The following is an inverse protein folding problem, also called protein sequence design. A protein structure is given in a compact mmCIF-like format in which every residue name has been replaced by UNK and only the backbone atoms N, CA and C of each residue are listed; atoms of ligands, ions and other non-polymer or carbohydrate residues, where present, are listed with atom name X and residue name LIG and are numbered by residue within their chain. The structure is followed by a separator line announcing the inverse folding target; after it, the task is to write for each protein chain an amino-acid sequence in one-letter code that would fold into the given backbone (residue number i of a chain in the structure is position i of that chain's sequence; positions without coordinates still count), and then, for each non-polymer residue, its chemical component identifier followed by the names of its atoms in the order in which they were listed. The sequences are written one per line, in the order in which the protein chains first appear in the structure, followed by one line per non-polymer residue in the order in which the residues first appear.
data_IF_849537257673
#
_entry.id   IF_849537257673
#
_cell.length_a   1.000
_cell.length_b   1.000
_cell.length_c   1.000
_cell.angle_alpha   90.00
_cell.angle_beta   90.00
_cell.angle_gamma   90.00
#
_symmetry.space_group_name_H-M   'P 1'
#
loop_
_entity.id
_entity.type
_entity.pdbx_description
1 polymer ?
#
# COMPACT_ATOMS: atom_id res chain seq x y z
N UNK A 1 -44.40 -19.76 -16.78
CA UNK A 1 -43.40 -19.72 -15.46
C UNK A 1 -42.46 -20.84 -16.00
N UNK A 2 -42.21 -21.91 -16.88
CA UNK A 2 -40.51 -22.34 -17.16
C UNK A 2 -40.27 -21.69 -18.38
N UNK A 3 -41.04 -21.39 -19.23
CA UNK A 3 -40.40 -20.44 -20.39
C UNK A 3 -39.80 -18.58 -19.77
N UNK A 4 -40.09 -18.51 -19.19
CA UNK A 4 -39.90 -16.78 -18.32
C UNK A 4 -38.33 -17.22 -17.67
N UNK A 5 -37.93 -18.33 -17.01
CA UNK A 5 -37.49 -19.04 -16.14
C UNK A 5 -36.01 -18.98 -17.61
N UNK A 6 -36.14 -20.12 -18.45
CA UNK A 6 -35.28 -20.43 -19.79
C UNK A 6 -35.18 -18.49 -20.17
N UNK A 7 -36.15 -18.05 -20.08
CA UNK A 7 -36.12 -16.76 -21.16
C UNK A 7 -34.61 -15.94 -20.28
N UNK A 8 -34.64 -15.97 -19.07
CA UNK A 8 -33.79 -15.15 -18.65
C UNK A 8 -32.57 -16.12 -18.15
N UNK A 9 -32.56 -17.58 -18.01
CA UNK A 9 -31.27 -18.31 -18.24
C UNK A 9 -30.82 -18.06 -19.44
N UNK A 10 -31.54 -17.86 -20.54
CA UNK A 10 -30.58 -17.98 -22.04
C UNK A 10 -29.78 -16.33 -22.33
N UNK A 11 -30.25 -15.24 -21.03
CA UNK A 11 -28.96 -14.33 -21.25
C UNK A 11 -28.37 -14.41 -19.84
N UNK A 12 -28.36 -15.03 -19.23
CA UNK A 12 -27.36 -15.31 -18.21
C UNK A 12 -27.22 -16.97 -17.58
N UNK A 13 -26.37 -17.20 -19.16
CA UNK A 13 -25.79 -18.93 -18.38
C UNK A 13 -25.37 -19.18 -17.39
N UNK A 14 -25.02 -18.58 -16.60
CA UNK A 14 -24.05 -18.51 -15.14
C UNK A 14 -25.35 -19.23 -14.06
N UNK A 15 -26.56 -19.09 -14.73
CA UNK A 15 -28.03 -19.26 -13.70
C UNK A 15 -28.69 -20.13 -13.88
N UNK A 16 -27.95 -21.49 -14.99
CA UNK A 16 -28.78 -22.60 -14.98
C UNK A 16 -28.93 -23.54 -13.65
N UNK A 17 -27.87 -23.47 -12.93
CA UNK A 17 -28.13 -24.13 -11.96
C UNK A 17 -28.71 -24.23 -11.09
N UNK A 18 -29.30 -22.92 -11.16
CA UNK A 18 -30.12 -22.24 -10.10
C UNK A 18 -31.78 -22.42 -10.53
N UNK A 19 -31.78 -22.24 -11.93
CA UNK A 19 -32.97 -22.50 -12.66
C UNK A 19 -33.27 -23.74 -13.01
N UNK A 20 -32.16 -24.81 -12.84
CA UNK A 20 -33.01 -26.25 -12.76
C UNK A 20 -33.52 -26.52 -11.31
N UNK A 21 -32.90 -26.21 -10.48
CA UNK A 21 -33.41 -26.30 -8.65
C UNK A 21 -34.94 -25.79 -8.50
N UNK A 22 -35.12 -24.85 -9.21
CA UNK A 22 -36.12 -23.68 -9.37
C UNK A 22 -37.57 -24.49 -10.01
N UNK A 23 -36.98 -25.27 -11.05
CA UNK A 23 -38.24 -25.54 -12.09
C UNK A 23 -38.80 -26.96 -11.30
N UNK A 24 -37.51 -27.69 -10.72
CA UNK A 24 -37.89 -29.28 -10.08
C UNK A 24 -38.54 -28.92 -8.53
N UNK A 25 -38.75 -27.68 -8.10
CA UNK A 25 -38.70 -27.71 -6.44
C UNK A 25 -40.88 -26.98 -6.54
N UNK A 26 -40.70 -26.52 -7.48
CA UNK A 26 -42.55 -25.47 -7.82
C UNK A 26 -42.45 -24.03 -7.39
N UNK A 27 -40.86 -23.91 -6.74
CA UNK A 27 -41.11 -22.53 -6.25
C UNK A 27 -41.47 -21.26 -7.30
N UNK A 28 -42.20 -20.34 -6.69
CA UNK A 28 -42.59 -19.11 -7.45
C UNK A 28 -41.41 -18.28 -8.25
N UNK A 29 -42.01 -17.68 -9.55
CA UNK A 29 -41.29 -17.07 -10.37
C UNK A 29 -40.50 -15.70 -9.54
N UNK A 30 -40.94 -15.12 -8.70
CA UNK A 30 -40.64 -13.66 -8.00
C UNK A 30 -39.31 -14.33 -7.16
N UNK A 31 -39.66 -15.54 -6.60
CA UNK A 31 -38.34 -15.97 -5.19
C UNK A 31 -37.13 -16.52 -6.70
N UNK A 32 -37.33 -16.65 -7.82
CA UNK A 32 -36.53 -16.69 -8.94
C UNK A 32 -35.72 -15.63 -9.37
N UNK A 33 -36.31 -14.48 -9.53
CA UNK A 33 -35.87 -13.03 -9.75
C UNK A 33 -35.60 -12.62 -8.91
N UNK A 34 -35.22 -12.79 -7.74
CA UNK A 34 -35.21 -12.32 -6.43
C UNK A 34 -33.52 -12.70 -6.54
N UNK A 35 -33.71 -13.99 -5.95
CA UNK A 35 -32.23 -15.18 -6.19
C UNK A 35 -31.34 -14.89 -7.76
N UNK A 36 -31.79 -14.57 -8.97
CA UNK A 36 -31.08 -14.20 -9.98
C UNK A 36 -30.72 -12.83 -9.95
N UNK A 37 -31.26 -11.73 -9.38
CA UNK A 37 -30.60 -10.69 -8.95
C UNK A 37 -29.86 -10.16 -8.08
N UNK A 38 -30.25 -11.30 -6.92
CA UNK A 38 -28.51 -11.32 -6.17
C UNK A 38 -27.25 -12.09 -6.54
N UNK A 39 -27.58 -12.96 -7.49
CA UNK A 39 -26.37 -14.11 -7.73
C UNK A 39 -25.65 -12.51 -8.91
N UNK A 40 -26.65 -12.33 -10.05
CA UNK A 40 -25.98 -11.00 -10.51
C UNK A 40 -24.81 -9.91 -10.16
N UNK A 41 -25.87 -9.31 -8.92
CA UNK A 41 -25.02 -8.43 -8.16
C UNK A 41 -24.27 -8.55 -7.54
N UNK A 42 -23.85 -9.63 -7.19
CA UNK A 42 -22.82 -10.78 -6.56
C UNK A 42 -21.69 -11.09 -7.41
N UNK A 43 -21.81 -11.12 -8.92
CA UNK A 43 -21.43 -11.60 -10.27
C UNK A 43 -20.76 -9.99 -10.54
N UNK A 44 -21.12 -8.76 -10.37
CA UNK A 44 -20.47 -7.54 -10.38
C UNK A 44 -19.36 -7.97 -10.63
N UNK A 45 -18.70 -7.64 -11.98
CA UNK A 45 -17.14 -7.52 -11.77
C UNK A 45 -16.57 -6.01 -11.12
N UNK A 46 -15.92 -6.17 -9.98
CA UNK A 46 -14.88 -4.68 -9.67
C UNK A 46 -14.59 -4.84 -10.93
N UNK A 47 -14.65 -3.11 -11.12
CA UNK A 47 -14.28 -2.10 -11.95
C UNK A 47 -13.03 -3.22 -12.63
N UNK A 48 -12.58 -3.48 -14.17
CA UNK A 48 -11.49 -3.80 -14.67
C UNK A 48 -11.09 -3.50 -14.17
N UNK A 49 -9.93 -3.97 -13.02
CA UNK A 49 -8.72 -3.81 -12.98
C UNK A 49 -7.73 -4.26 -14.31
N UNK A 50 -7.17 -3.25 -15.43
CA UNK A 50 -6.33 -3.46 -16.36
C UNK A 50 -5.67 -4.82 -16.06
N UNK A 51 -5.69 -5.83 -16.53
CA UNK A 51 -5.16 -7.12 -16.59
C UNK A 51 -3.52 -6.73 -17.00
N UNK A 52 -2.24 -6.13 -16.46
CA UNK A 52 -1.08 -5.96 -16.99
C UNK A 52 -0.27 -7.02 -16.82
N UNK A 53 -0.69 -8.94 -16.82
CA UNK A 53 -0.25 -9.91 -17.17
C UNK A 53 -0.03 -9.59 -18.77
N UNK A 54 1.04 -10.14 -19.00
CA UNK A 54 1.46 -10.22 -20.47
C UNK A 54 0.87 -12.12 -20.86
N UNK A 55 0.20 -12.74 -19.88
CA UNK A 55 0.28 -14.38 -19.45
C UNK A 55 0.94 -15.22 -20.38
N UNK A 56 2.32 -15.28 -19.34
CA UNK A 56 3.36 -15.82 -19.46
C UNK A 56 3.23 -16.59 -18.62
N UNK A 57 3.50 -18.14 -19.19
CA UNK A 57 3.54 -19.08 -18.28
C UNK A 57 4.75 -19.46 -17.11
N UNK A 58 4.20 -20.44 -16.25
CA UNK A 58 5.38 -20.62 -14.94
C UNK A 58 6.78 -20.60 -15.74
N UNK A 59 6.97 -21.43 -16.71
CA UNK A 59 8.09 -22.08 -17.29
C UNK A 59 8.71 -20.76 -18.40
N UNK A 60 8.01 -19.94 -18.82
CA UNK A 60 8.71 -18.73 -19.34
C UNK A 60 9.01 -17.60 -18.56
N UNK A 61 8.29 -17.43 -17.54
CA UNK A 61 8.73 -16.42 -16.15
C UNK A 61 9.76 -16.65 -15.27
N UNK A 62 10.44 -18.07 -15.51
CA UNK A 62 11.13 -18.60 -15.13
C UNK A 62 12.82 -18.22 -16.12
N UNK A 63 12.28 -18.43 -17.27
CA UNK A 63 13.17 -17.97 -18.86
C UNK A 63 13.96 -16.86 -18.53
N UNK A 64 12.95 -15.66 -18.60
CA UNK A 64 13.27 -14.08 -17.81
C UNK A 64 14.36 -13.87 -17.35
N UNK A 65 15.66 -12.90 -17.43
CA UNK A 65 16.63 -12.34 -16.77
C UNK A 65 16.89 -11.25 -16.52
N UNK A 66 16.49 -10.52 -15.46
CA UNK A 66 16.83 -9.44 -15.71
C UNK A 66 18.31 -9.04 -15.80
N UNK A 67 19.29 -9.45 -15.92
CA UNK A 67 20.79 -9.30 -15.73
C UNK A 67 20.38 -9.16 -17.50
N UNK A 68 20.00 -10.25 -18.05
CA UNK A 68 20.32 -10.48 -19.60
C UNK A 68 19.38 -8.93 -19.89
N UNK A 69 18.60 -8.57 -19.63
CA UNK A 69 17.97 -7.69 -19.92
C UNK A 69 18.92 -6.79 -20.07
N UNK A 70 19.70 -5.79 -18.53
CA UNK A 70 20.39 -5.31 -17.77
C UNK A 70 21.90 -5.22 -18.69
N UNK A 71 22.21 -6.30 -19.41
CA UNK A 71 23.61 -6.33 -20.27
C UNK A 71 22.75 -6.01 -21.65
N UNK A 72 22.36 -6.54 -21.89
CA UNK A 72 21.60 -6.05 -23.21
C UNK A 72 21.39 -4.59 -23.81
N UNK A 73 20.83 -3.90 -22.59
CA UNK A 73 20.84 -2.17 -22.64
C UNK A 73 21.97 -1.95 -22.33
N UNK A 74 22.85 -2.16 -21.66
CA UNK A 74 24.20 -1.72 -21.53
C UNK A 74 25.12 -1.80 -22.59
N UNK A 75 24.75 -3.10 -23.48
CA UNK A 75 25.76 -3.21 -24.88
C UNK A 75 24.87 -2.77 -26.34
N UNK A 76 23.87 -2.49 -25.88
CA UNK A 76 23.19 -1.54 -27.13
C UNK A 76 22.78 -3.41 -27.95
N UNK A 77 22.97 -4.43 -27.92
CA UNK A 77 22.80 -5.53 -28.45
C UNK A 77 21.66 -6.71 -27.62
N UNK A 78 20.61 -6.78 -28.27
CA UNK A 78 19.54 -7.49 -27.90
C UNK A 78 19.56 -9.22 -28.30
N UNK A 79 20.55 -9.41 -29.21
CA UNK A 79 20.79 -10.88 -29.75
C UNK A 79 20.44 -11.80 -28.69
N UNK A 80 21.11 -11.94 -27.24
CA UNK A 80 20.87 -12.68 -26.40
C UNK A 80 19.49 -12.26 -25.68
N UNK A 81 19.26 -11.71 -25.67
CA UNK A 81 17.91 -11.31 -24.63
C UNK A 81 16.76 -11.06 -25.53
N UNK A 82 16.82 -12.01 -26.57
CA UNK A 82 15.30 -11.55 -27.58
C UNK A 82 14.08 -12.04 -26.85
N UNK A 83 13.91 -12.87 -25.25
CA UNK A 83 13.12 -12.87 -25.44
C UNK A 83 12.67 -11.84 -24.06
N UNK A 84 13.44 -11.02 -23.52
CA UNK A 84 13.27 -10.39 -22.75
C UNK A 84 12.86 -9.11 -23.08
N UNK A 85 13.40 -8.61 -24.23
CA UNK A 85 12.75 -7.05 -25.15
C UNK A 85 11.36 -7.58 -25.48
N UNK A 86 10.79 -9.01 -25.90
CA UNK A 86 9.82 -9.48 -26.59
C UNK A 86 8.70 -9.32 -25.16
N UNK A 87 8.66 -9.37 -24.23
CA UNK A 87 8.09 -9.58 -22.80
C UNK A 87 8.14 -7.88 -22.59
N UNK A 88 9.20 -6.71 -22.46
CA UNK A 88 9.02 -5.20 -22.54
C UNK A 88 8.26 -4.44 -23.65
N UNK A 89 8.20 -5.22 -24.67
CA UNK A 89 7.74 -4.54 -25.86
C UNK A 89 5.91 -5.01 -25.60
N UNK A 90 5.48 -6.12 -25.18
CA UNK A 90 4.26 -6.52 -24.89
C UNK A 90 3.98 -5.82 -23.83
N UNK A 91 4.71 -5.55 -22.82
CA UNK A 91 4.31 -4.84 -21.70
C UNK A 91 4.03 -3.19 -21.63
N UNK A 92 4.61 -2.88 -23.01
CA UNK A 92 4.78 -1.17 -23.12
C UNK A 92 3.21 -1.04 -24.15
N UNK A 93 3.12 -2.15 -24.72
CA UNK A 93 2.13 -2.04 -25.86
C UNK A 93 0.29 -2.06 -24.93
N UNK A 94 0.60 -2.44 -23.95
CA UNK A 94 -0.61 -2.88 -22.76
C UNK A 94 -0.80 -1.39 -22.19
N UNK A 95 0.58 -1.05 -21.51
CA UNK A 95 0.71 0.39 -20.86
C UNK A 95 0.38 1.39 -21.90
N UNK A 96 0.43 1.22 -23.23
CA UNK A 96 0.32 2.42 -23.73
C UNK A 96 1.38 2.89 -24.18
N UNK A 97 2.90 2.91 -23.42
CA UNK A 97 3.60 4.04 -23.02
C UNK A 97 4.97 3.05 -23.83
N UNK A 98 6.21 3.41 -24.12
CA UNK A 98 7.78 2.90 -24.47
C UNK A 98 7.94 2.91 -22.84
N UNK A 99 9.18 2.19 -22.85
CA UNK A 99 9.69 2.13 -21.24
C UNK A 99 11.30 2.81 -22.14
N UNK A 100 11.71 3.69 -21.20
CA UNK A 100 12.94 4.24 -21.05
C UNK A 100 13.64 3.14 -21.17
N UNK A 101 14.29 2.15 -20.59
CA UNK A 101 14.71 0.90 -20.28
C UNK A 101 14.55 0.27 -20.78
N UNK A 102 13.14 -1.22 -19.60
CA UNK A 102 12.16 -1.91 -19.76
C UNK A 102 11.98 -2.31 -18.96
N UNK A 103 10.67 -2.76 -19.25
CA UNK A 103 9.38 -3.00 -18.56
C UNK A 103 9.50 -4.99 -18.09
N UNK A 104 9.57 -4.83 -16.67
CA UNK A 104 9.41 -6.44 -15.92
C UNK A 104 7.92 -6.40 -16.03
N UNK A 105 7.64 -7.81 -16.63
CA UNK A 105 6.26 -7.93 -16.40
C UNK A 105 5.87 -8.95 -14.76
N UNK A 106 4.82 -8.54 -14.77
CA UNK A 106 4.20 -9.10 -12.97
C UNK A 106 4.26 -10.31 -12.74
N UNK A 107 4.20 -11.43 -14.09
CA UNK A 107 4.57 -12.72 -13.64
C UNK A 107 5.76 -12.96 -13.19
N UNK A 108 6.59 -11.95 -13.43
CA UNK A 108 7.99 -12.59 -12.86
C UNK A 108 8.37 -11.66 -11.52
N UNK A 109 7.87 -10.69 -11.47
CA UNK A 109 8.28 -10.57 -9.86
C UNK A 109 7.50 -11.36 -8.61
N UNK A 110 6.30 -11.95 -9.26
CA UNK A 110 5.52 -13.37 -8.09
C UNK A 110 6.41 -14.20 -8.22
N UNK A 111 7.48 -14.63 -9.13
CA UNK A 111 8.10 -16.06 -8.81
C UNK A 111 8.72 -16.36 -7.46
N UNK A 112 7.85 -17.44 -6.90
CA UNK A 112 8.26 -17.84 -5.75
C UNK A 112 9.69 -18.63 -6.01
N UNK A 113 10.34 -18.41 -4.56
CA UNK A 113 11.93 -18.73 -4.82
C UNK A 113 11.79 -20.50 -4.03
N UNK A 114 11.70 -21.25 -4.75
CA UNK A 114 11.93 -22.50 -4.67
C UNK A 114 13.77 -22.66 -4.76
N UNK A 115 14.58 -23.00 -4.04
CA UNK A 115 15.55 -23.52 -3.51
C UNK A 115 16.16 -25.36 -3.94
N UNK A 116 16.98 -25.50 -4.74
CA UNK A 116 17.46 -27.07 -5.02
C UNK A 116 18.96 -26.81 -5.49
N UNK A 117 19.79 -26.88 -4.53
CA UNK A 117 20.98 -27.48 -4.80
C UNK A 117 21.67 -28.51 -5.44
N UNK A 118 22.32 -28.87 -6.58
CA UNK A 118 23.02 -29.94 -6.83
C UNK A 118 24.58 -29.40 -7.48
N UNK A 119 25.81 -29.77 -6.79
CA UNK A 119 26.66 -30.59 -6.81
C UNK A 119 27.95 -30.46 -7.59
N UNK A 120 29.30 -30.23 -7.14
CA UNK A 120 30.64 -30.33 -7.66
C UNK A 120 31.58 -29.57 -7.62
N UNK A 121 32.50 -29.00 -6.61
CA UNK A 121 33.51 -29.09 -6.25
C UNK A 121 35.09 -28.22 -6.80
N UNK A 122 35.97 -27.76 -6.52
CA UNK A 122 37.19 -27.94 -6.38
C UNK A 122 38.10 -26.70 -5.99
N UNK A 123 38.89 -27.27 -4.98
CA UNK A 123 40.11 -26.67 -4.75
C UNK A 123 39.95 -24.93 -3.79
N UNK A 124 40.26 -24.89 -2.40
CA UNK A 124 40.46 -24.18 -1.20
C UNK A 124 39.74 -22.51 -1.85
N UNK A 125 38.58 -22.34 -1.72
CA UNK A 125 37.67 -21.78 -1.56
C UNK A 125 37.96 -20.88 -0.60
N UNK A 126 37.58 -20.28 -0.43
CA UNK A 126 36.84 -19.12 0.87
C UNK A 126 35.36 -19.16 0.54
N UNK A 127 34.67 -20.56 0.72
CA UNK A 127 33.61 -20.99 1.06
C UNK A 127 32.42 -19.73 1.30
N UNK A 128 32.54 -19.21 0.24
CA UNK A 128 31.09 -17.93 0.07
C UNK A 128 30.12 -19.10 0.37
N UNK A 129 29.36 -18.76 2.66
CA UNK A 129 28.37 -19.78 2.71
C UNK A 129 27.41 -18.61 2.02
N UNK A 130 26.75 -19.28 0.55
CA UNK A 130 26.00 -18.08 -0.22
C UNK A 130 24.57 -18.72 0.64
N UNK A 131 24.43 -19.62 1.13
CA UNK A 131 22.93 -20.00 1.63
C UNK A 131 23.03 -19.35 3.06
N UNK A 132 24.19 -18.61 4.11
CA UNK A 132 24.22 -17.71 4.98
C UNK A 132 24.02 -16.17 4.77
N UNK A 133 24.02 -15.70 4.01
CA UNK A 133 23.79 -14.18 3.78
C UNK A 133 22.81 -13.55 4.71
N UNK A 134 23.48 -13.04 5.11
CA UNK A 134 22.90 -11.87 6.54
C UNK A 134 22.08 -10.83 6.02
N UNK A 135 21.06 -10.42 5.14
CA UNK A 135 20.60 -9.55 5.07
C UNK A 135 20.48 -8.08 6.18
N UNK A 136 20.50 -6.63 5.58
CA UNK A 136 20.00 -6.01 6.28
C UNK A 136 19.07 -5.80 6.83
N UNK A 137 18.95 -5.56 8.40
CA UNK A 137 17.19 -5.40 8.79
C UNK A 137 17.06 -3.94 8.41
N UNK A 138 15.52 -4.06 7.64
CA UNK A 138 14.78 -2.82 7.31
C UNK A 138 13.65 -2.82 8.00
N UNK A 139 13.32 -1.19 8.31
CA UNK A 139 11.57 -1.63 8.55
C UNK A 139 10.72 -2.21 7.57
N UNK A 140 9.59 -2.44 8.39
CA UNK A 140 8.50 -3.26 7.10
C UNK A 140 7.26 -1.91 6.56
N UNK A 141 6.55 -2.15 5.80
CA UNK A 141 5.71 -1.15 5.70
C UNK A 141 4.32 -1.73 6.36
N UNK A 142 3.93 -0.82 7.49
CA UNK A 142 2.73 -0.76 7.97
C UNK A 142 1.69 -0.47 7.53
N UNK A 143 1.66 0.44 6.99
CA UNK A 143 0.41 1.26 6.64
C UNK A 143 -0.85 0.15 5.54
N UNK A 144 -0.57 -0.76 5.27
CA UNK A 144 -1.07 -1.58 4.62
C UNK A 144 -1.30 -2.73 5.33
N UNK A 145 -0.52 -2.99 6.10
CA UNK A 145 -0.97 -4.39 7.38
C UNK A 145 -2.36 -3.29 8.12
N UNK A 146 -2.32 -2.34 8.07
CA UNK A 146 -3.71 -1.93 8.59
C UNK A 146 -4.49 -1.37 8.22
N UNK A 147 -4.55 -1.72 7.00
CA UNK A 147 -5.80 -1.86 6.08
C UNK A 147 -5.68 -1.06 5.56
N UNK A 148 -4.50 0.36 5.41
CA UNK A 148 -4.92 1.62 3.99
C UNK A 148 -5.39 1.10 2.37
N UNK A 149 -6.01 1.85 1.44
CA UNK A 149 -6.47 1.53 0.67
C UNK A 149 -5.54 1.73 -0.70
N UNK A 150 -5.37 0.74 -1.65
CA UNK A 150 -4.29 1.23 -2.60
C UNK A 150 -5.04 0.77 -3.76
N UNK A 151 -5.05 2.27 -4.70
CA UNK A 151 -5.67 2.29 -5.95
C UNK A 151 -4.48 2.09 -7.11
N UNK A 152 -4.11 1.24 -8.12
CA UNK A 152 -3.68 0.92 -8.83
C UNK A 152 -4.23 1.06 -10.36
N UNK A 153 -2.82 1.42 -10.98
CA UNK A 153 -3.58 1.84 -12.58
C UNK A 153 -4.08 3.05 -12.84
N UNK A 154 -3.69 3.73 -11.95
CA UNK A 154 -4.31 5.25 -12.55
C UNK A 154 -3.86 5.76 -13.67
N UNK A 155 -4.21 7.12 -14.15
CA UNK A 155 -4.18 7.72 -15.19
C UNK A 155 -4.47 9.07 -14.91
N UNK A 156 -3.40 10.05 -15.47
CA UNK A 156 -3.92 11.66 -15.27
C UNK A 156 -4.05 11.88 -13.97
N UNK A 157 -4.68 12.96 -13.67
CA UNK A 157 -4.68 13.36 -12.23
C UNK A 157 -6.18 12.68 -11.91
N UNK A 158 -6.52 12.52 -10.71
CA UNK A 158 -7.65 11.96 -9.97
C UNK A 158 -8.30 12.58 -9.06
N UNK A 159 -9.54 12.81 -9.30
CA UNK A 159 -9.79 13.33 -8.13
C UNK A 159 -11.46 12.62 -7.67
N UNK A 160 -11.41 12.37 -6.27
CA UNK A 160 -12.42 11.43 -5.46
C UNK A 160 -13.21 12.59 -4.94
N UNK A 161 -14.45 12.49 -5.81
CA UNK A 161 -15.90 13.19 -4.85
C UNK A 161 -16.05 12.88 -3.83
N UNK A 162 -16.41 14.48 -2.77
CA UNK A 162 -16.62 13.83 -1.45
C UNK A 162 -17.72 14.85 -0.62
N UNK A 163 -18.63 14.59 -0.19
CA UNK A 163 -19.44 15.49 0.37
C UNK A 163 -18.88 16.59 1.83
N UNK A 164 -18.68 17.70 1.43
CA UNK A 164 -17.97 18.44 2.53
C UNK A 164 -19.42 18.63 3.51
N UNK A 165 -20.79 18.70 3.43
CA UNK A 165 -21.53 19.27 4.01
C UNK A 165 -23.02 18.55 3.60
N UNK A 166 -23.67 18.05 4.14
CA UNK A 166 -25.27 17.54 4.24
C UNK A 166 -26.35 18.22 4.51
N UNK A 167 -27.20 18.29 3.85
CA UNK A 167 -28.82 18.92 4.17
C UNK A 167 -28.90 18.91 5.98
N UNK A 168 -29.47 19.74 6.40
CA UNK A 168 -29.72 19.97 7.64
C UNK A 168 -31.37 19.60 7.66
N UNK A 169 -31.34 18.80 8.60
CA UNK A 169 -33.26 19.09 9.08
C UNK A 169 -33.48 19.73 10.19
N UNK A 170 -35.02 20.45 10.04
CA UNK A 170 -35.24 21.22 10.85
C UNK A 170 -36.87 20.71 11.32
N UNK A 171 -37.02 20.93 12.70
CA UNK A 171 -38.15 21.22 13.02
C UNK A 171 -39.28 22.04 12.41
N UNK A 172 -40.41 22.42 11.84
CA UNK A 172 -41.34 22.66 11.58
C UNK A 172 -42.53 23.00 12.47
N UNK A 173 -43.03 24.61 12.49
CA UNK A 173 -44.10 24.33 13.45
C UNK A 173 -45.30 24.55 12.43
N UNK A 174 -46.60 24.18 12.81
CA UNK A 174 -47.71 23.58 12.09
C UNK A 174 -48.23 25.22 10.91
N UNK A 175 -47.70 24.70 10.04
CA UNK A 175 -48.05 25.77 8.57
C UNK A 175 -46.81 26.62 8.49
N UNK A 176 -45.86 26.37 8.95
CA UNK A 176 -44.26 27.02 8.71
C UNK A 176 -43.60 26.42 7.46
N UNK A 177 -42.55 26.86 6.68
CA UNK A 177 -41.51 26.19 5.86
C UNK A 177 -40.19 25.75 6.10
N UNK A 178 -40.08 24.41 5.62
CA UNK A 178 -38.95 24.55 5.66
C UNK A 178 -37.37 25.21 5.40
N UNK A 179 -36.69 25.41 5.85
CA UNK A 179 -35.50 26.53 5.35
C UNK A 179 -34.83 25.43 4.54
N UNK A 180 -34.45 26.15 3.16
CA UNK A 180 -33.66 25.27 2.25
C UNK A 180 -32.00 25.09 2.69
N UNK A 181 -31.68 23.70 2.95
CA UNK A 181 -30.54 23.27 3.00
C UNK A 181 -29.53 22.49 1.75
N UNK A 182 -28.74 23.46 1.42
CA UNK A 182 -27.91 22.65 -0.06
C UNK A 182 -26.97 21.94 0.65
N UNK A 183 -26.36 20.63 0.11
CA UNK A 183 -25.32 19.76 0.11
C UNK A 183 -24.58 19.99 -0.48
N UNK A 184 -23.04 19.75 -0.14
CA UNK A 184 -21.60 20.91 -0.42
C UNK A 184 -20.71 19.76 -0.61
N UNK A 185 -20.13 19.53 -2.32
CA UNK A 185 -19.38 18.84 -2.77
C UNK A 185 -18.22 19.09 -2.63
N UNK A 186 -16.95 18.66 -2.16
CA UNK A 186 -15.53 18.74 -1.92
C UNK A 186 -15.08 17.32 -3.24
N UNK A 187 -13.73 17.64 -3.49
CA UNK A 187 -12.85 16.70 -3.94
C UNK A 187 -11.51 16.55 -3.09
N UNK A 188 -11.22 15.09 -3.08
CA UNK A 188 -9.78 14.59 -2.92
C UNK A 188 -9.18 14.73 -4.31
N UNK A 189 -8.19 15.73 -4.77
CA UNK A 189 -7.57 15.36 -5.63
C UNK A 189 -6.05 14.88 -5.36
N UNK A 190 -5.53 13.71 -5.93
CA UNK A 190 -4.38 13.24 -6.75
C UNK A 190 -3.42 13.52 -7.38
N UNK A 191 -2.47 13.87 -7.64
CA UNK A 191 -1.70 13.96 -9.08
C UNK A 191 -0.41 12.75 -8.85
N UNK A 192 0.15 12.45 -9.82
CA UNK A 192 1.64 11.84 -9.79
C UNK A 192 2.55 12.55 -9.10
N UNK A 193 3.45 11.68 -8.32
CA UNK A 193 4.37 11.89 -7.72
C UNK A 193 5.70 11.39 -7.95
N UNK A 194 6.60 11.37 -8.49
CA UNK A 194 7.63 10.11 -8.46
C UNK A 194 8.62 9.85 -7.43
N UNK A 195 8.43 8.84 -6.59
CA UNK A 195 9.35 8.30 -6.12
C UNK A 195 10.71 7.14 -6.48
N UNK A 196 12.15 7.51 -6.37
CA UNK A 196 12.90 7.05 -7.32
C UNK A 196 14.51 6.30 -6.41
N UNK A 197 14.55 4.96 -6.56
CA UNK A 197 15.84 4.65 -6.13
C UNK A 197 16.75 3.99 -7.14
N UNK A 198 17.92 4.31 -6.37
CA UNK A 198 18.94 3.38 -7.91
C UNK A 198 20.01 2.99 -6.61
N UNK A 199 20.85 1.88 -7.79
CA UNK A 199 21.84 1.08 -7.56
C UNK A 199 23.24 1.05 -8.46
N UNK A 200 24.47 1.28 -7.88
CA UNK A 200 25.35 1.15 -8.68
C UNK A 200 26.03 -0.28 -8.51
N UNK A 201 25.97 -1.14 -9.83
CA UNK A 201 26.75 -2.19 -9.95
C UNK A 201 27.56 -2.40 -10.59
N UNK A 202 29.00 -2.90 -10.07
CA UNK A 202 30.27 -3.59 -10.65
C UNK A 202 29.89 -4.42 -12.01
N UNK A 203 30.51 -3.73 -13.04
CA UNK A 203 30.73 -5.07 -14.23
C UNK A 203 31.39 -6.36 -13.76
N UNK A 204 32.09 -6.19 -12.80
CA UNK A 204 33.05 -7.05 -12.77
C UNK A 204 32.15 -8.09 -11.49
N UNK A 205 31.04 -7.64 -10.56
CA UNK A 205 30.16 -8.20 -10.19
C UNK A 205 29.09 -8.65 -11.01
N UNK A 206 28.31 -8.49 -12.29
CA UNK A 206 27.67 -9.24 -12.80
C UNK A 206 28.51 -10.11 -13.69
N UNK A 207 29.48 -10.46 -14.05
CA UNK A 207 29.97 -11.08 -14.45
C UNK A 207 30.82 -12.45 -13.48
N UNK A 208 31.36 -12.28 -12.55
CA UNK A 208 31.86 -13.12 -11.36
C UNK A 208 31.30 -13.50 -9.92
N UNK A 209 29.97 -12.89 -9.72
CA UNK A 209 28.99 -13.35 -8.98
C UNK A 209 28.47 -14.71 -9.15
N UNK A 210 28.49 -15.42 -7.87
CA UNK A 210 27.95 -16.99 -7.67
C UNK A 210 26.50 -16.63 -7.36
N UNK A 211 26.12 -15.67 -6.73
CA UNK A 211 25.27 -15.06 -5.88
C UNK A 211 23.76 -14.64 -6.95
N UNK A 212 22.92 -15.26 -6.85
CA UNK A 212 21.45 -14.30 -7.69
C UNK A 212 21.22 -13.21 -7.30
N UNK A 213 22.56 -12.29 -8.26
CA UNK A 213 22.62 -10.92 -7.48
C UNK A 213 21.06 -10.34 -8.19
N UNK A 214 20.87 -10.84 -8.97
CA UNK A 214 19.36 -9.89 -9.54
C UNK A 214 18.12 -9.85 -8.83
N UNK A 215 17.58 -11.28 -8.08
CA UNK A 215 16.83 -11.47 -6.97
C UNK A 215 17.43 -10.32 -5.86
N UNK A 216 18.86 -10.08 -5.58
CA UNK A 216 18.77 -9.41 -4.58
C UNK A 216 18.70 -7.84 -4.71
N UNK A 217 18.93 -7.29 -5.83
CA UNK A 217 18.77 -5.94 -6.59
C UNK A 217 17.16 -5.76 -6.52
N UNK A 218 16.42 -7.10 -7.37
CA UNK A 218 15.32 -6.52 -7.26
C UNK A 218 14.55 -6.32 -5.89
N UNK A 219 14.79 -7.08 -4.82
CA UNK A 219 14.50 -7.40 -3.44
C UNK A 219 14.32 -6.10 -2.78
N UNK A 220 15.51 -5.44 -3.25
CA UNK A 220 16.34 -4.47 -2.14
C UNK A 220 15.70 -3.04 -2.65
N UNK A 221 15.56 -2.80 -4.28
CA UNK A 221 14.87 -2.22 -4.85
C UNK A 221 13.46 -2.13 -4.17
N UNK A 222 12.60 -3.08 -4.57
CA UNK A 222 11.40 -2.56 -3.94
C UNK A 222 11.01 -2.74 -2.66
N UNK A 223 12.07 -2.83 -1.48
CA UNK A 223 12.01 -2.90 -0.56
C UNK A 223 11.88 -1.36 0.23
N UNK A 224 12.85 -0.68 -0.38
CA UNK A 224 13.36 0.38 -0.11
C UNK A 224 12.42 1.40 -0.93
N UNK A 225 11.64 1.06 -2.23
CA UNK A 225 10.55 2.04 -2.39
C UNK A 225 9.75 1.72 -1.44
N UNK A 226 9.34 0.70 -1.04
CA UNK A 226 8.13 0.22 -0.26
C UNK A 226 7.89 1.14 1.44
N UNK A 227 9.55 1.24 1.56
CA UNK A 227 9.41 1.92 3.03
C UNK A 227 9.40 3.55 2.79
N UNK A 228 9.74 3.90 1.23
CA UNK A 228 10.37 5.36 0.86
C UNK A 228 8.42 5.69 0.92
N UNK A 229 7.36 5.22 0.37
CA UNK A 229 5.80 5.37 0.33
C UNK A 229 5.39 4.97 1.51
N UNK A 230 5.57 4.49 2.67
CA UNK A 230 5.07 4.26 3.99
C UNK A 230 5.62 5.49 4.81
N UNK A 231 6.80 5.91 4.56
CA UNK A 231 6.96 6.76 5.42
C UNK A 231 6.61 8.39 4.51
N UNK A 232 5.96 8.10 3.58
CA UNK A 232 5.76 9.75 2.69
C UNK A 232 4.26 9.22 3.22
N UNK A 233 3.57 8.02 3.86
CA UNK A 233 2.28 7.83 3.91
C UNK A 233 1.69 8.45 5.34
N UNK A 234 2.90 8.50 6.11
CA UNK A 234 2.96 8.69 7.69
C UNK A 234 3.49 10.39 7.85
N UNK A 235 4.55 10.61 7.03
CA UNK A 235 5.52 11.48 7.59
C UNK A 235 5.41 12.69 6.33
N UNK A 236 5.08 11.95 4.59
CA UNK A 236 4.76 13.01 3.87
C UNK A 236 4.52 15.02 3.69
N UNK A 237 5.31 15.87 3.83
CA UNK A 237 5.29 17.07 4.12
C UNK A 237 3.93 17.77 3.19
N UNK A 238 3.71 17.03 1.83
CA UNK A 238 3.24 17.99 0.68
C UNK A 238 3.78 18.72 -0.17
N UNK A 239 4.84 19.12 -0.09
CA UNK A 239 5.51 19.87 -0.16
C UNK A 239 7.32 19.69 -0.63
N UNK A 240 8.09 20.06 -2.05
CA UNK A 240 9.23 19.46 -2.57
C UNK A 240 9.12 17.90 -3.27
N UNK A 241 7.71 18.12 -3.61
CA UNK A 241 7.41 17.01 -4.92
C UNK A 241 6.81 15.35 -3.77
N UNK A 242 6.60 15.94 -2.38
CA UNK A 242 6.39 14.65 -1.86
C UNK A 242 4.75 14.73 -1.43
N UNK A 243 3.93 13.12 -1.74
CA UNK A 243 2.76 13.48 -1.10
C UNK A 243 2.37 14.08 0.35
N UNK A 244 1.22 14.62 0.70
CA UNK A 244 0.86 14.46 1.68
C UNK A 244 0.36 13.40 2.44
N UNK A 245 1.17 13.06 3.71
CA UNK A 245 1.22 12.11 4.46
C UNK A 245 -0.09 12.44 5.42
N UNK A 246 -0.48 11.54 6.76
CA UNK A 246 -1.21 11.40 7.52
C UNK A 246 -0.97 12.82 8.41
N UNK A 247 -0.15 13.07 8.98
CA UNK A 247 0.58 14.06 10.20
C UNK A 247 0.99 15.62 9.54
N UNK A 248 0.79 15.48 8.35
CA UNK A 248 1.26 16.96 7.75
C UNK A 248 -0.88 17.03 6.99
N UNK A 249 -1.68 16.33 7.07
CA UNK A 249 -3.13 16.50 6.83
C UNK A 249 -3.54 17.37 8.04
N UNK A 250 -4.39 18.57 6.94
CA UNK A 250 -4.83 19.60 7.61
C UNK A 250 -6.19 18.93 8.29
N UNK A 251 -7.11 19.55 9.66
CA UNK A 251 -7.70 19.27 9.89
C UNK A 251 -7.88 17.38 10.73
N UNK A 252 -6.75 16.63 10.88
CA UNK A 252 -7.08 15.57 11.82
C UNK A 252 -6.85 16.01 13.04
N UNK A 253 -7.67 15.42 14.10
CA UNK A 253 -7.55 15.43 15.57
C UNK A 253 -6.32 15.52 16.28
N UNK A 254 -6.48 16.21 17.37
CA UNK A 254 -5.02 16.47 17.96
C UNK A 254 -4.91 16.61 19.21
N UNK A 255 -4.09 15.41 20.28
CA UNK A 255 -4.22 15.10 21.49
C UNK A 255 -2.58 16.06 21.62
N UNK A 256 -2.75 16.53 22.96
CA UNK A 256 -1.38 17.50 23.11
C UNK A 256 -1.16 17.13 24.37
N UNK A 257 -0.15 17.08 25.02
CA UNK A 257 0.25 16.84 25.88
C UNK A 257 0.53 17.54 26.66
N UNK A 258 1.19 19.00 26.33
CA UNK A 258 1.75 19.99 27.01
C UNK A 258 2.33 20.82 26.62
N UNK A 259 3.00 21.72 26.83
CA UNK A 259 3.99 22.99 26.54
C UNK A 259 5.46 22.28 25.83
N UNK A 260 5.88 21.34 26.48
CA UNK A 260 7.05 20.43 26.12
C UNK A 260 6.65 19.02 25.95
N UNK A 261 5.59 18.46 25.35
CA UNK A 261 5.66 17.34 25.42
C UNK A 261 5.38 16.07 27.12
N UNK A 262 4.84 15.77 27.29
CA UNK A 262 4.45 14.52 27.91
C UNK A 262 4.48 13.08 27.89
N UNK A 263 4.92 12.24 29.04
CA UNK A 263 4.94 10.59 28.86
C UNK A 263 3.30 10.30 28.70
N UNK A 264 2.99 9.35 27.66
CA UNK A 264 2.02 9.21 26.94
C UNK A 264 1.19 8.19 27.91
N UNK A 265 0.06 8.94 28.94
CA UNK A 265 -0.68 8.39 29.53
C UNK A 265 -1.77 7.44 28.91
N UNK A 266 -2.67 6.86 29.62
CA UNK A 266 -4.15 6.04 29.41
C UNK A 266 -4.77 7.23 28.83
N UNK A 267 -5.06 8.25 29.68
CA UNK A 267 -5.93 9.24 29.15
C UNK A 267 -5.48 10.04 27.66
N UNK A 268 -3.74 9.69 27.28
CA UNK A 268 -4.28 10.44 26.10
C UNK A 268 -4.42 9.36 25.10
N UNK A 269 -4.45 8.28 25.28
CA UNK A 269 -4.48 7.32 24.42
C UNK A 269 -6.17 6.70 24.19
N UNK A 270 -7.04 7.47 25.41
CA UNK A 270 -8.84 7.41 25.10
C UNK A 270 -9.09 8.41 24.66
N UNK A 271 -8.32 10.00 24.45
CA UNK A 271 -8.25 11.26 23.66
C UNK A 271 -8.12 11.08 22.48
N UNK A 272 -6.89 10.74 21.91
CA UNK A 272 -7.30 9.95 20.37
C UNK A 272 -8.22 9.12 19.83
N UNK A 273 -9.20 8.25 20.81
CA UNK A 273 -10.38 7.71 20.62
C UNK A 273 -11.52 8.80 20.12
N UNK A 274 -11.13 9.62 21.19
CA UNK A 274 -12.46 10.46 22.09
C UNK A 274 -12.28 11.26 19.99
N UNK A 275 -11.64 11.86 20.27
CA UNK A 275 -11.39 12.90 18.93
C UNK A 275 -11.75 12.15 17.57
N UNK A 276 -11.81 11.05 17.46
CA UNK A 276 -12.40 9.99 16.32
C UNK A 276 -13.54 10.26 16.25
N UNK A 277 -14.02 9.49 17.50
CA UNK A 277 -15.53 8.90 17.87
C UNK A 277 -16.91 10.38 17.45
N UNK A 278 -15.93 12.14 18.26
CA UNK A 278 -16.59 13.17 17.96
C UNK A 278 -16.95 13.47 16.90
N UNK A 279 -16.13 12.70 15.69
CA UNK A 279 -16.72 12.98 14.17
C UNK A 279 -17.18 12.47 13.67
N UNK A 280 -17.52 11.23 14.21
CA UNK A 280 -18.12 9.88 13.96
C UNK A 280 -17.34 9.19 13.05
N UNK A 281 -15.74 9.07 13.19
CA UNK A 281 -15.21 7.99 11.84
C UNK A 281 -14.95 7.41 12.56
N UNK A 282 -15.41 6.39 13.89
CA UNK A 282 -15.04 5.57 14.40
C UNK A 282 -16.01 4.42 13.79
N UNK A 283 -15.52 4.61 12.28
CA UNK A 283 -15.95 3.27 11.68
C UNK A 283 -14.88 2.65 10.76
N UNK A 284 -14.86 1.39 10.39
CA UNK A 284 -13.97 0.59 9.55
C UNK A 284 -12.84 -0.36 10.14
N UNK A 285 -11.57 0.07 9.60
CA UNK A 285 -10.32 -0.57 10.04
C UNK A 285 -9.78 0.99 11.27
N UNK A 286 -10.10 0.59 12.48
CA UNK A 286 -9.65 1.32 13.42
C UNK A 286 -8.01 0.08 14.04
N UNK A 287 -6.99 1.71 14.11
CA UNK A 287 -6.08 0.81 14.59
C UNK A 287 -4.77 2.03 15.28
N UNK A 288 -4.26 1.30 15.84
CA UNK A 288 -3.35 2.48 16.47
C UNK A 288 -1.64 2.37 15.69
N UNK A 289 -0.74 3.42 15.63
CA UNK A 289 0.24 3.42 14.85
C UNK A 289 1.41 4.07 15.99
N UNK A 290 2.41 3.46 16.66
CA UNK A 290 3.51 4.22 16.65
C UNK A 290 5.32 3.85 16.79
N UNK A 291 5.70 4.37 17.75
CA UNK A 291 7.19 3.62 17.20
C UNK A 291 7.68 2.69 18.61
N UNK A 292 8.73 2.13 18.34
CA UNK A 292 9.32 0.90 19.93
C UNK A 292 9.81 1.83 20.80
N UNK A 293 9.71 2.87 21.31
CA UNK A 293 10.14 3.76 21.80
C UNK A 293 8.87 3.84 22.44
N UNK A 294 7.48 4.71 22.20
CA UNK A 294 6.81 4.58 22.69
C UNK A 294 5.93 3.16 23.25
N UNK A 295 5.86 2.06 22.94
CA UNK A 295 5.54 0.67 22.69
C UNK A 295 6.55 0.53 24.33
N UNK A 296 7.58 0.59 24.11
CA UNK A 296 8.57 0.47 25.66
C UNK A 296 8.11 1.07 26.69
N UNK A 297 7.28 2.53 26.74
CA UNK A 297 6.89 3.29 27.57
C UNK A 297 5.65 2.83 27.43
N UNK A 298 4.71 2.11 26.92
CA UNK A 298 3.35 2.16 27.49
C UNK A 298 3.42 0.77 28.05
N UNK A 299 4.01 0.27 27.59
CA UNK A 299 4.29 -1.82 28.61
C UNK A 299 4.54 -1.39 29.84
N UNK A 300 4.90 -0.31 30.01
CA UNK A 300 5.11 0.08 31.81
C UNK A 300 4.43 0.96 32.28
N UNK A 301 3.35 1.79 31.40
CA UNK A 301 2.60 2.98 31.92
C UNK A 301 1.18 2.27 32.47
N UNK A 302 0.69 2.03 33.46
CA UNK A 302 -0.18 1.61 34.28
C UNK A 302 -1.45 2.28 33.79
N UNK A 303 -2.73 1.43 33.30
CA UNK A 303 -4.47 2.33 33.11
C UNK A 303 -4.60 3.50 34.03
N UNK A 304 -4.25 2.80 35.50
CA UNK A 304 -4.62 3.23 36.94
C UNK A 304 -4.03 3.09 37.86
N UNK A 305 -3.01 3.84 38.63
CA UNK A 305 -2.54 3.11 39.67
C UNK A 305 -2.31 2.36 40.13
N UNK A 306 -1.82 0.91 40.80
CA UNK A 306 -1.58 0.66 41.64
C UNK A 306 -2.44 -0.88 41.05
N UNK A 307 -3.10 -0.89 39.59
CA UNK A 307 -3.85 -2.20 39.44
C UNK A 307 -3.04 -2.93 38.54
N UNK A 308 -1.49 -3.25 38.43
CA UNK A 308 -1.49 -3.87 37.71
C UNK A 308 -1.60 -4.23 35.90
N UNK A 309 -2.39 -3.17 35.61
CA UNK A 309 -2.81 -3.16 34.27
C UNK A 309 -2.19 -2.33 32.69
N UNK A 310 -1.45 -2.43 32.10
CA UNK A 310 -0.63 -1.55 31.64
C UNK A 310 -1.79 -1.19 30.61
N UNK A 311 -1.18 0.13 29.77
CA UNK A 311 -2.13 0.54 28.31
C UNK A 311 -1.71 0.43 27.08
N UNK A 312 -0.07 -0.75 26.59
CA UNK A 312 -0.16 -1.59 25.81
C UNK A 312 -0.23 -2.92 26.26
N UNK A 313 -1.15 -4.02 25.65
CA UNK A 313 -1.26 -5.30 26.10
C UNK A 313 -0.94 -6.43 25.72
N UNK A 314 -0.05 -7.45 25.90
CA UNK A 314 0.29 -8.24 25.54
C UNK A 314 0.29 -9.15 24.24
N UNK A 315 -1.09 -8.65 23.57
CA UNK A 315 -1.78 -9.22 22.32
C UNK A 315 -1.51 -8.00 21.25
N UNK A 316 -0.66 -6.91 21.22
CA UNK A 316 -0.53 -5.98 20.36
C UNK A 316 -1.72 -4.81 20.26
N UNK A 317 -1.81 -4.94 21.52
CA UNK A 317 -3.99 -4.18 21.02
C UNK A 317 -3.60 -3.21 22.18
N UNK A 318 -4.45 -2.13 22.15
CA UNK A 318 -4.90 -1.08 23.35
C UNK A 318 -6.31 -0.59 22.72
N UNK A 319 -6.91 -1.07 23.86
CA UNK A 319 -8.72 -0.73 24.43
C UNK A 319 -9.19 -1.42 23.51
N UNK A 320 -8.29 -2.58 23.28
CA UNK A 320 -9.37 -3.62 21.99
C UNK A 320 -9.08 -3.35 20.75
N UNK A 321 -8.39 -2.15 20.42
CA UNK A 321 -8.09 -2.12 18.83
C UNK A 321 -6.59 -2.62 18.65
N UNK A 322 -6.16 -2.80 17.21
CA UNK A 322 -4.60 -3.35 16.62
C UNK A 322 -4.03 -2.12 17.16
N UNK A 323 -2.25 -2.63 17.81
CA UNK A 323 -1.41 -1.53 18.13
C UNK A 323 -0.22 -2.40 17.11
N UNK A 324 -0.03 -1.56 15.99
CA UNK A 324 1.10 -1.51 15.20
C UNK A 324 2.70 -1.09 15.21
N UNK A 325 3.31 -1.25 15.64
CA UNK A 325 4.50 -0.47 15.51
C UNK A 325 5.87 -0.41 14.63
N UNK A 326 6.35 0.82 14.27
CA UNK A 326 6.99 0.85 12.78
C UNK A 326 8.21 2.06 13.32
N UNK A 327 9.67 1.81 12.97
CA UNK A 327 10.41 3.15 13.18
C UNK A 327 10.01 4.10 11.90
N UNK A 328 9.51 3.55 11.32
CA UNK A 328 9.07 4.71 10.26
C UNK A 328 8.22 6.20 10.76
N UNK A 329 7.68 5.58 12.27
CA UNK A 329 7.07 6.86 13.10
C UNK A 329 8.24 7.66 13.56
N UNK A 330 8.38 8.76 13.73
CA UNK A 330 9.45 9.94 14.07
C UNK A 330 9.45 9.25 15.47
N UNK A 331 10.60 9.60 16.32
CA UNK A 331 11.06 9.77 17.71
C UNK A 331 12.04 11.11 17.48
N UNK A 332 12.10 11.77 17.01
CA UNK A 332 12.49 13.01 17.19
C UNK A 332 12.08 14.22 16.34
N UNK A 333 10.84 14.57 16.93
CA UNK A 333 9.72 14.90 16.99
C UNK A 333 10.25 16.85 18.10
N UNK A 334 10.01 18.06 17.56
CA UNK A 334 10.26 18.98 18.99
C UNK A 334 8.96 19.70 18.89
N UNK A 335 8.51 19.79 20.13
CA UNK A 335 7.76 20.41 21.04
C UNK A 335 7.80 21.12 22.29
N UNK A 336 8.06 22.78 22.30
CA UNK A 336 9.15 23.22 23.19
C UNK A 336 10.40 23.23 23.14
N UNK A 337 10.46 22.80 24.14
CA UNK A 337 12.59 22.94 24.62
C UNK A 337 12.11 21.13 24.30
N UNK A 338 11.00 20.28 23.99
CA UNK A 338 11.54 18.69 23.87
C UNK A 338 11.71 18.52 22.65
N UNK A 339 13.18 17.86 22.10
CA UNK A 339 13.72 17.63 20.71
C UNK A 339 13.70 16.02 20.16
N UNK A 340 13.30 15.36 21.45
CA UNK A 340 12.61 13.62 21.38
C UNK A 340 11.32 13.43 21.44
N UNK A 341 10.48 13.45 20.81
CA UNK A 341 9.25 13.55 21.12
C UNK A 341 8.63 12.67 19.58
N UNK A 342 8.25 11.45 20.19
CA UNK A 342 7.32 10.62 19.59
C UNK A 342 5.69 10.71 18.65
N UNK A 343 5.39 10.05 17.58
CA UNK A 343 3.84 10.33 17.24
C UNK A 343 3.50 8.85 17.75
N UNK A 344 1.78 9.11 18.00
CA UNK A 344 0.91 8.15 18.32
C UNK A 344 -0.50 8.19 17.79
N UNK A 345 -0.40 7.46 16.13
CA UNK A 345 -1.49 7.89 15.40
C UNK A 345 -2.51 6.93 15.97
N UNK A 346 -4.21 7.57 15.63
CA UNK A 346 -5.21 6.37 15.86
C UNK A 346 -6.09 7.01 14.70
N UNK A 347 -6.62 5.70 14.04
CA UNK A 347 -7.46 6.11 13.39
C UNK A 347 -7.89 5.35 12.16
N UNK A 348 -9.45 5.69 11.21
CA UNK A 348 -9.69 4.38 10.37
C UNK A 348 -8.58 3.95 9.23
N UNK A 349 -7.69 3.33 9.08
CA UNK A 349 -6.78 3.31 8.18
C UNK A 349 -7.54 2.94 6.79
N UNK A 350 -8.72 2.69 6.62
CA UNK A 350 -9.12 2.36 4.94
C UNK A 350 -9.66 4.01 4.92
N UNK A 351 -9.61 4.41 5.30
CA UNK A 351 -9.13 5.79 4.70
C UNK A 351 -8.08 6.97 4.41
N UNK A 352 -6.69 5.89 4.23
CA UNK A 352 -5.75 6.47 3.89
C UNK A 352 -5.91 5.97 2.50
N UNK A 353 -5.62 6.22 1.16
CA UNK A 353 -5.42 6.27 0.18
C UNK A 353 -4.03 6.17 -0.21
N UNK A 354 -3.83 5.31 -1.04
CA UNK A 354 -2.31 4.87 -1.73
C UNK A 354 -2.62 4.83 -3.51
N UNK A 355 -2.66 5.99 -3.94
CA UNK A 355 -2.46 5.74 -5.98
C UNK A 355 -1.26 5.24 -6.16
N UNK A 356 -1.80 4.78 -7.37
CA UNK A 356 0.19 4.30 -7.90
C UNK A 356 -0.58 4.60 -9.35
N UNK A 357 0.48 4.81 -10.33
CA UNK A 357 0.26 5.05 -11.61
C UNK A 357 1.25 4.10 -12.02
N UNK A 358 0.47 3.79 -13.49
CA UNK A 358 1.46 2.13 -13.94
C UNK A 358 2.00 1.38 -12.95
N UNK A 359 2.94 0.59 -13.60
CA UNK A 359 4.19 -0.21 -12.79
C UNK A 359 5.58 0.39 -12.21
N UNK A 360 6.15 -0.18 -12.13
CA UNK A 360 7.87 0.10 -11.37
C UNK A 360 8.58 0.09 -13.09
N UNK A 361 8.63 1.45 -12.91
CA UNK A 361 10.26 1.34 -14.42
C UNK A 361 11.21 1.35 -13.65
N UNK A 362 12.10 0.59 -14.39
CA UNK A 362 13.40 0.53 -14.26
C UNK A 362 14.22 0.82 -15.27
N UNK A 363 15.28 1.87 -15.02
CA UNK A 363 15.97 2.27 -15.92
C UNK A 363 17.51 2.49 -15.67
N UNK A 364 18.46 1.64 -17.06
CA UNK A 364 19.43 1.12 -16.74
C UNK A 364 20.39 2.45 -17.67
N UNK A 365 21.40 3.07 -16.85
CA UNK A 365 22.01 3.82 -17.44
C UNK A 365 23.68 3.35 -17.33
N UNK A 366 24.36 3.13 -18.62
CA UNK A 366 25.75 2.94 -18.98
C UNK A 366 26.58 3.75 -18.62
N UNK A 367 25.61 4.81 -18.97
CA UNK A 367 26.92 6.10 -19.40
C UNK A 367 27.26 7.06 -18.20
N UNK A 368 26.69 7.21 -16.79
CA UNK A 368 26.81 7.86 -15.69
C UNK A 368 28.14 7.06 -15.37
N UNK A 369 28.08 6.17 -15.37
CA UNK A 369 29.41 4.86 -14.70
C UNK A 369 30.36 4.24 -15.78
N UNK A 370 30.49 5.10 -16.93
CA UNK A 370 31.58 4.18 -17.92
C UNK A 370 32.86 4.67 -17.70
N UNK A 371 33.19 5.58 -16.98
CA UNK A 371 34.59 5.55 -16.52
C UNK A 371 34.91 4.72 -15.40
N UNK A 372 34.09 4.24 -14.80
CA UNK A 372 34.48 3.63 -13.53
C UNK A 372 34.29 2.30 -13.70
N UNK A 373 33.53 1.81 -14.61
CA UNK A 373 32.88 0.69 -15.46
C UNK A 373 31.49 0.09 -14.13
N UNK A 374 31.10 0.72 -13.90
CA UNK A 374 29.54 0.48 -13.02
C UNK A 374 28.45 0.55 -14.16
N UNK A 375 27.63 0.24 -13.47
CA UNK A 375 25.88 -0.11 -14.46
C UNK A 375 25.06 0.76 -13.23
N UNK A 376 23.99 1.70 -13.30
CA UNK A 376 23.42 2.31 -12.64
C UNK A 376 22.23 1.66 -13.25
N UNK A 377 21.53 1.34 -12.28
CA UNK A 377 20.13 0.71 -12.05
C UNK A 377 19.11 1.75 -11.13
N UNK A 378 18.19 2.34 -11.91
CA UNK A 378 17.18 3.02 -11.43
C UNK A 378 15.66 2.77 -11.31
N UNK A 379 14.96 2.04 -10.26
CA UNK A 379 14.01 2.49 -10.47
C UNK A 379 13.35 3.39 -9.81
N UNK A 380 11.99 3.73 -10.63
CA UNK A 380 10.89 5.20 -10.11
C UNK A 380 9.67 4.43 -10.33
N UNK A 381 8.90 4.83 -9.31
CA UNK A 381 7.50 4.77 -9.38
C UNK A 381 7.04 5.90 -9.39
N UNK A 382 5.19 5.95 -9.41
CA UNK A 382 4.36 7.40 -9.41
C UNK A 382 3.42 7.39 -8.69
N UNK A 383 3.46 7.73 -7.10
CA UNK A 383 2.56 7.62 -6.24
C UNK A 383 2.09 8.75 -6.00
N UNK A 384 0.67 9.08 -5.32
CA UNK A 384 0.07 9.92 -4.30
C UNK A 384 -0.53 9.09 -3.23
N UNK A 385 -0.20 10.01 -2.24
CA UNK A 385 -1.17 9.75 -0.98
C UNK A 385 -1.84 10.62 -0.80
N UNK A 386 -3.14 10.44 -0.14
CA UNK A 386 -4.41 11.29 0.16
C UNK A 386 -5.32 10.82 1.36
N UNK A 387 -5.43 11.32 2.46
CA UNK A 387 -6.55 10.86 3.25
C UNK A 387 -8.21 11.61 2.86
N UNK A 388 -8.77 10.69 2.65
CA UNK A 388 -10.29 10.51 2.53
C UNK A 388 -10.85 11.62 2.98
N UNK A 389 -11.04 11.37 4.30
CA UNK A 389 -11.63 12.10 5.61
C UNK A 389 -10.67 12.51 6.56
N UNK A 390 -9.97 13.62 6.75
CA UNK A 390 -9.11 13.77 8.09
C UNK A 390 -9.80 14.03 9.24
N UNK A 391 -11.15 14.06 9.66
CA UNK A 391 -11.28 13.64 10.82
C UNK A 391 -11.43 11.81 11.30
N UNK A 392 -11.09 11.16 10.28
CA UNK A 392 -10.47 9.44 10.67
C UNK A 392 -9.30 9.48 11.16
N UNK A 393 -8.80 10.34 11.19
CA UNK A 393 -7.71 9.97 11.86
C UNK A 393 -7.12 11.38 13.12
N UNK A 394 -6.64 11.01 14.28
CA UNK A 394 -6.41 11.64 15.48
C UNK A 394 -4.73 11.19 15.99
N UNK A 395 -3.41 13.00 16.46
CA UNK A 395 -2.47 11.98 16.28
C UNK A 395 -1.80 12.78 17.82
N UNK A 396 -1.16 11.96 18.49
CA UNK A 396 -0.40 12.88 19.38
C UNK A 396 0.82 13.10 19.41
N UNK A 397 1.66 14.32 18.77
CA UNK A 397 2.62 14.15 17.92
C UNK A 397 4.36 14.80 19.17
N UNK A 398 3.73 14.44 20.32
CA UNK A 398 4.51 15.32 21.93
C UNK A 398 5.08 14.21 22.61
N UNK A 399 4.46 12.77 22.44
CA UNK A 399 4.66 12.09 23.16
C UNK A 399 6.09 11.22 23.23
N UNK A 400 6.44 11.96 24.48
CA UNK A 400 7.98 11.47 25.45
C UNK A 400 7.86 10.11 25.75
N UNK A 401 8.63 9.70 24.98
CA UNK A 401 9.29 8.24 25.57
C UNK A 401 10.49 8.18 25.83
N UNK A 402 11.33 8.71 26.57
CA UNK A 402 12.81 9.15 26.75
C UNK A 402 12.33 8.38 28.11
#
# INVERSE_FOLDING_TARGET
RSSEIDAITAKHPELSDVASQFKSNDRSLSEFRKVALESISKSKPAAAAIDTSIGLTPKEAQRFSVVRAVNALASGDWSRAGFERECSDAQGQKLGRDATGFFMPNEVQMRDQTTTAAAGGHTVQTDLMTGNFIDMLKNKMTTMDLGATMMTGLQGNVAIPSQASGATAYWVAESGSATESASVFAQVAMSPKTVGAFSDISRKLLKQSSLDIENFIRTDLASTLAIAIDLAAIHGSGSSNQPTGILATTGIGSVVGGTNGIAPTYAHIVGLETQVAQDNADVGSLAYLTNSKVRGKLLQTEKASDTAQFVWQDNNSMRGYNAAVSNQVSSTLTKGNQSLSSAIIFGNWNDLIIGMWGGLDIAVDSSTGSSSGTVRVVALQDVDIAVRHAQSFAAMLDANAA
#
